data_IF_775043666934
#
_entry.id   IF_775043666934
#
_cell.length_a   1.000
_cell.length_b   1.000
_cell.length_c   1.000
_cell.angle_alpha   90.00
_cell.angle_beta   90.00
_cell.angle_gamma   90.00
#
_symmetry.space_group_name_H-M   'P 1'
#
loop_
_entity.id
_entity.type
_entity.pdbx_description
1 polymer ?
#
# COMPACT_ATOMS: atom_id res chain seq x y z
N UNK A 1 -11.37 34.16 17.33
CA UNK A 1 -9.84 34.75 17.24
C UNK A 1 -9.83 34.24 15.16
N UNK A 2 -9.37 35.26 14.76
CA UNK A 2 -8.76 35.28 13.17
C UNK A 2 -7.31 34.82 13.02
N UNK A 3 -6.94 33.50 12.18
CA UNK A 3 -5.80 33.97 11.57
C UNK A 3 -5.67 34.01 10.12
N UNK A 4 -5.00 34.77 9.32
CA UNK A 4 -4.94 34.82 7.75
C UNK A 4 -3.19 34.53 7.41
N UNK A 5 -3.20 33.85 6.27
CA UNK A 5 -2.05 33.54 5.98
C UNK A 5 -2.10 33.80 4.43
N UNK A 6 -1.12 34.98 4.27
CA UNK A 6 -1.55 35.14 2.45
C UNK A 6 -0.45 34.95 1.76
N UNK A 7 -0.71 34.36 0.66
CA UNK A 7 -0.10 33.34 0.11
C UNK A 7 0.03 33.94 -1.71
N UNK A 8 1.27 34.48 -2.33
CA UNK A 8 1.45 34.78 -3.23
C UNK A 8 1.15 33.59 -4.41
N UNK A 9 -0.08 34.33 -5.27
CA UNK A 9 -0.16 33.30 -6.97
C UNK A 9 1.11 32.97 -7.34
N UNK A 10 1.35 31.65 -7.84
CA UNK A 10 2.19 31.01 -8.74
C UNK A 10 3.78 31.52 -8.49
N UNK A 11 3.68 31.36 -7.35
CA UNK A 11 5.48 31.72 -6.35
C UNK A 11 5.40 30.11 -5.78
N UNK A 12 6.85 30.34 -4.62
CA UNK A 12 6.77 29.46 -4.38
C UNK A 12 6.13 28.57 -3.14
N UNK A 13 5.86 29.97 -2.41
CA UNK A 13 4.80 29.92 -1.17
C UNK A 13 3.82 28.62 -1.61
N UNK A 14 3.24 28.62 -2.58
CA UNK A 14 2.24 27.51 -2.89
C UNK A 14 2.63 26.25 -2.43
N UNK A 15 3.44 26.13 -3.25
CA UNK A 15 4.09 24.81 -2.89
C UNK A 15 4.83 24.22 -1.48
N UNK A 16 5.25 25.28 -0.87
CA UNK A 16 5.59 25.14 0.79
C UNK A 16 4.54 24.95 1.85
N UNK A 17 3.40 25.32 1.10
CA UNK A 17 2.35 25.43 1.96
C UNK A 17 1.83 24.10 1.98
N UNK A 18 1.58 23.60 0.85
CA UNK A 18 0.80 22.31 0.52
C UNK A 18 2.31 21.03 1.01
N UNK A 19 3.63 21.02 1.15
CA UNK A 19 4.50 20.48 1.99
C UNK A 19 4.69 20.53 3.54
N UNK A 20 3.77 21.50 3.81
CA UNK A 20 3.71 21.78 5.02
C UNK A 20 2.46 21.16 5.48
N UNK A 21 1.24 20.91 4.88
CA UNK A 21 -0.02 20.11 4.72
C UNK A 21 0.63 18.42 4.82
N UNK A 22 1.24 18.25 3.81
CA UNK A 22 1.26 16.84 3.85
C UNK A 22 2.59 16.81 4.74
N UNK A 23 3.21 17.49 5.37
CA UNK A 23 4.27 17.17 6.81
C UNK A 23 3.57 16.77 7.91
N UNK A 24 2.29 17.91 8.20
CA UNK A 24 1.55 17.64 9.64
C UNK A 24 0.32 16.46 9.42
N UNK A 25 -0.18 16.34 7.75
CA UNK A 25 -1.07 14.58 7.62
C UNK A 25 0.16 13.45 8.23
N UNK A 26 1.13 13.53 7.83
CA UNK A 26 2.48 12.48 8.31
C UNK A 26 2.70 12.77 9.76
N UNK A 27 2.57 13.49 10.30
CA UNK A 27 3.05 13.71 11.57
C UNK A 27 1.73 13.41 12.53
N UNK A 28 0.49 13.62 12.36
CA UNK A 28 -0.83 13.37 12.73
C UNK A 28 -0.60 11.64 12.60
N UNK A 29 -0.58 11.33 11.21
CA UNK A 29 -0.77 9.74 11.00
C UNK A 29 0.25 9.25 11.89
N UNK A 30 1.55 9.37 12.35
CA UNK A 30 2.59 8.84 13.39
C UNK A 30 1.78 8.80 15.02
N UNK A 31 1.37 10.54 15.36
CA UNK A 31 1.31 11.13 16.60
C UNK A 31 -0.54 10.36 17.24
N UNK A 32 -1.27 10.20 16.04
CA UNK A 32 -2.15 9.64 16.24
C UNK A 32 -2.75 8.34 16.81
N UNK A 33 -3.29 7.83 17.93
CA UNK A 33 -3.26 6.64 18.72
C UNK A 33 -3.56 5.53 17.86
N UNK A 34 -3.79 5.26 16.31
CA UNK A 34 -3.75 4.39 15.37
C UNK A 34 -2.52 3.97 14.72
N UNK A 35 -1.74 4.70 15.09
CA UNK A 35 -0.29 4.49 15.20
C UNK A 35 0.56 4.07 16.07
N UNK A 36 0.00 4.52 17.56
CA UNK A 36 0.36 4.10 18.86
C UNK A 36 -0.09 2.32 18.74
N UNK A 37 -1.28 2.06 18.76
CA UNK A 37 -2.04 1.13 19.00
C UNK A 37 -2.26 -0.44 17.73
N UNK A 38 -2.19 0.22 16.67
CA UNK A 38 -2.21 -1.15 15.36
C UNK A 38 -0.76 -1.04 15.10
N UNK A 39 -0.38 -2.49 15.99
CA UNK A 39 0.75 -3.34 15.45
C UNK A 39 0.16 -3.89 13.98
N UNK A 40 1.08 -2.96 12.93
CA UNK A 40 0.77 -3.41 11.10
C UNK A 40 1.09 -5.11 11.01
N UNK A 41 1.94 -5.42 11.85
CA UNK A 41 2.05 -6.64 11.50
C UNK A 41 1.64 -7.34 12.91
N UNK A 42 0.82 -8.68 12.95
CA UNK A 42 0.73 -9.79 13.88
C UNK A 42 2.61 -10.41 14.24
N UNK A 43 2.15 -11.03 15.31
CA UNK A 43 3.45 -12.00 15.34
C UNK A 43 3.63 -12.95 14.52
N UNK A 44 2.63 -13.44 13.68
CA UNK A 44 2.39 -14.47 12.93
C UNK A 44 3.07 -13.54 11.95
N UNK A 45 2.97 -12.38 11.18
CA UNK A 45 3.07 -11.62 9.68
C UNK A 45 5.10 -11.79 10.00
N UNK A 46 5.08 -10.97 11.18
CA UNK A 46 6.72 -11.05 11.64
C UNK A 46 7.54 -12.23 11.24
N UNK A 47 6.74 -13.85 11.93
CA UNK A 47 7.39 -14.99 11.64
C UNK A 47 7.61 -15.01 10.21
N UNK A 48 6.74 -15.15 9.43
CA UNK A 48 6.34 -15.17 8.09
C UNK A 48 7.72 -14.40 7.30
N UNK A 49 7.55 -13.65 7.42
CA UNK A 49 8.80 -12.59 6.78
C UNK A 49 10.01 -13.61 6.81
N UNK A 50 10.79 -14.23 8.05
CA UNK A 50 11.65 -14.96 8.13
C UNK A 50 11.47 -16.30 7.64
N UNK A 51 10.49 -16.91 7.61
CA UNK A 51 10.49 -17.77 6.52
C UNK A 51 11.47 -18.09 5.36
N UNK A 52 12.00 -18.83 4.91
CA UNK A 52 12.69 -19.35 3.55
C UNK A 52 12.00 -18.89 2.40
N UNK A 53 11.99 -18.00 1.96
CA UNK A 53 11.99 -17.57 0.52
C UNK A 53 11.22 -18.72 -0.49
N UNK A 54 10.74 -19.53 -0.77
CA UNK A 54 10.55 -20.69 -1.95
C UNK A 54 11.25 -20.68 -3.23
N UNK A 55 12.81 -21.13 -3.49
CA UNK A 55 12.89 -21.23 -4.39
C UNK A 55 12.06 -21.09 -5.52
N UNK A 56 12.37 -20.29 -6.59
CA UNK A 56 11.68 -19.67 -7.25
C UNK A 56 10.24 -20.37 -8.01
N UNK A 57 9.53 -19.79 -8.25
CA UNK A 57 8.36 -20.52 -9.01
C UNK A 57 8.81 -21.04 -10.11
N UNK A 58 9.16 -22.03 -10.33
CA UNK A 58 8.87 -22.33 -12.16
C UNK A 58 7.21 -22.98 -12.55
N UNK A 59 7.19 -21.91 -13.25
CA UNK A 59 6.60 -21.01 -13.53
C UNK A 59 5.58 -22.01 -13.94
N UNK A 60 4.18 -22.60 -13.43
CA UNK A 60 3.93 -24.29 -13.57
C UNK A 60 2.83 -23.44 -15.02
N UNK A 61 2.97 -23.81 -15.98
CA UNK A 61 2.24 -23.96 -17.25
C UNK A 61 1.00 -24.08 -16.49
N UNK A 62 -0.04 -22.92 -16.49
CA UNK A 62 -1.80 -22.90 -16.44
C UNK A 62 -2.27 -24.56 -16.72
N UNK A 63 -2.60 -25.11 -16.07
CA UNK A 63 -3.02 -26.13 -16.61
C UNK A 63 -4.58 -26.51 -16.65
N UNK A 64 -4.67 -26.27 -18.28
CA UNK A 64 -5.64 -25.96 -19.24
C UNK A 64 -6.71 -27.16 -18.53
N UNK A 65 -7.63 -27.85 -18.14
CA UNK A 65 -8.29 -28.75 -17.83
C UNK A 65 -8.34 -29.17 -19.17
N UNK A 66 -8.02 -30.56 -19.37
CA UNK A 66 -8.54 -31.46 -20.70
C UNK A 66 -9.91 -31.14 -21.17
N UNK A 67 -10.53 -30.53 -21.80
CA UNK A 67 -11.82 -30.73 -22.48
C UNK A 67 -12.03 -32.31 -23.21
N UNK A 68 -12.66 -32.97 -22.64
CA UNK A 68 -13.02 -34.52 -23.34
C UNK A 68 -13.89 -33.72 -24.92
N UNK A 69 -13.25 -33.91 -25.95
CA UNK A 69 -14.00 -33.80 -26.88
C UNK A 69 -14.86 -35.36 -27.56
N UNK A 70 -16.45 -34.92 -27.09
CA UNK A 70 -17.31 -36.13 -27.32
C UNK A 70 -17.19 -36.33 -28.98
N UNK A 71 -17.29 -36.90 -29.22
CA UNK A 71 -17.32 -37.30 -30.88
C UNK A 71 -18.65 -37.32 -31.49
N UNK A 72 -18.89 -36.18 -31.73
CA UNK A 72 -20.32 -36.29 -33.10
C UNK A 72 -19.92 -37.42 -33.59
N UNK A 73 -21.21 -37.93 -34.41
CA UNK A 73 -20.87 -38.71 -35.82
C UNK A 73 -21.15 -40.51 -35.42
N UNK A 74 -22.77 -40.34 -35.25
CA UNK A 74 -23.70 -40.99 -35.83
C UNK A 74 -24.92 -41.07 -36.01
#
# INVERSE_FOLDING_TARGET
MFVYKLITAGSVEEKIVAMQEHKAALAEAILSEAGAGAAKFSAEDIEALFEPIPAAPTVVALAAKPRVRTKAGT
#
